data_IF_364059970859
#
_entry.id   IF_364059970859
#
_cell.length_a   1.000
_cell.length_b   1.000
_cell.length_c   1.000
_cell.angle_alpha   90.00
_cell.angle_beta   90.00
_cell.angle_gamma   90.00
#
_symmetry.space_group_name_H-M   'P 1'
#
loop_
_entity.id
_entity.type
_entity.pdbx_description
1 polymer ?
#
# COMPACT_ATOMS: atom_id res chain seq x y z
N UNK A 1 -5.62 18.84 3.83
CA UNK A 1 -4.39 19.27 4.81
C UNK A 1 -3.99 19.06 6.18
N UNK A 2 -2.99 19.34 6.61
CA UNK A 2 -2.92 19.03 8.07
C UNK A 2 -3.85 20.03 8.91
N UNK A 3 -4.34 19.33 9.32
CA UNK A 3 -5.81 20.40 10.51
C UNK A 3 -6.57 20.29 10.30
N UNK A 4 -7.36 19.20 8.78
CA UNK A 4 -8.76 19.26 8.18
C UNK A 4 -9.13 17.79 9.42
N UNK A 5 -9.92 18.16 9.75
CA UNK A 5 -10.89 17.43 10.88
C UNK A 5 -11.95 16.71 10.55
N UNK A 6 -12.22 17.02 8.81
CA UNK A 6 -13.19 15.61 8.38
C UNK A 6 -12.06 14.58 8.14
N UNK A 7 -11.04 14.43 8.22
CA UNK A 7 -10.14 13.35 8.35
C UNK A 7 -9.81 12.74 9.21
N UNK A 8 -9.47 11.12 9.32
CA UNK A 8 -9.37 10.45 10.03
C UNK A 8 -8.07 11.11 11.02
N UNK A 9 -7.09 11.48 10.94
CA UNK A 9 -5.95 11.79 11.14
C UNK A 9 -5.78 11.54 12.42
N UNK A 10 -4.37 11.02 12.99
CA UNK A 10 -3.28 10.73 12.88
C UNK A 10 -3.26 9.71 10.92
N UNK A 11 -2.46 9.69 10.44
CA UNK A 11 -2.71 8.65 9.09
C UNK A 11 -2.28 7.19 9.83
N UNK A 12 -3.02 5.81 9.65
CA UNK A 12 -3.10 4.84 10.56
C UNK A 12 -2.85 3.59 9.21
N UNK A 13 -2.15 2.59 9.35
CA UNK A 13 -2.35 1.63 8.43
C UNK A 13 -1.77 -0.26 9.25
N UNK A 14 -2.52 -0.97 8.54
CA UNK A 14 -1.99 -2.42 8.96
C UNK A 14 -2.07 -3.10 7.85
N UNK A 15 -1.48 -4.15 8.48
CA UNK A 15 -1.08 -5.91 7.55
C UNK A 15 -1.51 -7.14 8.37
N UNK A 16 -1.51 -7.93 7.33
CA UNK A 16 -1.72 -9.22 7.94
C UNK A 16 -0.06 -9.48 8.83
N UNK A 17 0.49 -10.25 9.67
CA UNK A 17 1.30 -10.62 10.50
C UNK A 17 2.21 -10.97 9.28
N UNK A 18 1.81 -12.16 8.54
CA UNK A 18 2.27 -12.73 7.23
C UNK A 18 2.94 -11.95 5.90
N UNK A 19 2.07 -11.38 5.68
CA UNK A 19 2.63 -9.81 5.33
C UNK A 19 4.01 -9.09 5.98
N UNK A 20 3.52 -8.60 7.03
CA UNK A 20 4.39 -7.70 8.00
C UNK A 20 5.69 -8.67 8.12
N UNK A 21 5.98 -9.69 8.02
CA UNK A 21 7.18 -10.71 8.09
C UNK A 21 7.68 -10.93 6.54
N UNK A 22 7.12 -10.81 5.59
CA UNK A 22 7.34 -11.07 4.60
C UNK A 22 9.37 -10.53 4.03
N UNK A 23 9.64 -10.64 3.70
CA UNK A 23 11.41 -10.17 3.01
C UNK A 23 11.19 -8.96 2.10
N UNK A 24 10.31 -8.70 1.79
CA UNK A 24 10.24 -7.52 0.40
C UNK A 24 9.04 -6.37 1.45
N UNK A 25 8.86 -6.92 2.89
CA UNK A 25 8.65 -5.63 3.67
C UNK A 25 9.56 -4.81 4.43
N UNK A 26 9.57 -3.76 3.50
CA UNK A 26 10.67 -2.68 3.71
C UNK A 26 10.37 -1.60 4.76
N UNK A 27 11.33 -1.40 6.11
CA UNK A 27 11.46 -0.19 7.03
C UNK A 27 12.71 0.31 6.34
N UNK A 28 12.14 1.32 5.50
CA UNK A 28 12.97 2.65 4.22
C UNK A 28 13.35 3.52 5.71
N UNK A 29 14.74 4.07 5.23
CA UNK A 29 15.51 4.94 6.23
C UNK A 29 16.20 6.12 5.47
N UNK A 30 16.01 5.46 4.16
CA UNK A 30 17.04 6.15 3.02
C UNK A 30 16.65 5.72 1.50
N UNK A 31 16.77 6.72 1.27
CA UNK A 31 16.72 6.67 -0.88
C UNK A 31 17.98 7.06 -1.63
N UNK A 32 18.01 6.85 -2.71
CA UNK A 32 19.33 7.14 -3.20
C UNK A 32 20.57 7.70 -2.93
N UNK A 33 20.92 6.61 -1.72
CA UNK A 33 22.26 6.62 -0.93
C UNK A 33 22.65 7.84 0.06
N UNK A 34 21.37 8.43 0.34
CA UNK A 34 21.13 9.21 1.52
C UNK A 34 19.87 9.24 2.65
N UNK A 35 19.38 9.70 3.57
CA UNK A 35 18.32 9.89 4.36
C UNK A 35 17.55 10.36 3.94
N UNK A 36 15.85 9.45 3.56
CA UNK A 36 15.06 10.10 3.47
C UNK A 36 14.25 11.46 3.58
N UNK A 37 14.06 12.35 2.57
CA UNK A 37 13.68 14.23 2.53
C UNK A 37 12.20 13.90 3.29
N UNK A 38 12.00 14.63 4.13
CA UNK A 38 10.45 14.62 4.54
C UNK A 38 9.36 14.56 3.47
N UNK A 39 9.18 14.88 2.20
CA UNK A 39 8.23 14.34 1.64
C UNK A 39 8.03 12.98 0.83
N UNK A 40 8.98 12.48 1.40
CA UNK A 40 8.74 10.90 1.37
C UNK A 40 8.52 10.24 2.57
N UNK A 41 8.23 10.68 3.75
CA UNK A 41 8.11 9.83 4.71
C UNK A 41 9.47 10.41 5.56
N UNK A 42 9.96 10.81 5.82
CA UNK A 42 11.06 10.54 6.94
C UNK A 42 10.71 10.74 8.47
N UNK A 43 11.60 10.16 9.05
CA UNK A 43 12.94 9.46 9.28
C UNK A 43 12.79 7.98 8.96
N UNK A 44 11.50 7.08 8.84
CA UNK A 44 11.52 6.17 8.69
C UNK A 44 9.57 5.86 8.14
N UNK A 45 10.04 5.02 6.93
CA UNK A 45 8.60 4.55 6.05
C UNK A 45 8.55 3.40 5.65
N UNK A 46 7.25 2.70 5.77
CA UNK A 46 7.08 1.30 4.95
C UNK A 46 6.81 1.09 3.84
N UNK A 47 7.19 0.49 2.83
CA UNK A 47 7.14 0.27 1.46
C UNK A 47 7.19 -1.44 1.54
N UNK A 48 6.19 -1.46 0.69
CA UNK A 48 5.01 -2.70 0.04
C UNK A 48 5.34 -2.76 -1.08
N UNK A 49 6.12 -3.44 -1.69
CA UNK A 49 6.06 -2.94 -2.74
C UNK A 49 5.19 -3.64 -4.45
N UNK A 50 4.64 -4.69 -3.82
CA UNK A 50 3.46 -5.46 -4.05
C UNK A 50 1.84 -5.13 -4.21
N UNK A 51 2.08 -3.83 -3.61
CA UNK A 51 0.50 -3.00 -2.67
C UNK A 51 0.69 -1.74 -3.66
N UNK A 52 -1.03 -1.77 -3.44
CA UNK A 52 -0.94 0.14 -3.88
C UNK A 52 -0.26 1.01 -2.70
N UNK A 53 0.33 2.07 -3.30
CA UNK A 53 1.31 3.16 -2.76
C UNK A 53 0.47 3.18 -1.50
N UNK A 54 -0.71 3.76 -1.37
CA UNK A 54 -1.31 3.97 -0.01
C UNK A 54 -0.98 3.22 1.71
N UNK A 55 -0.73 2.04 1.11
CA UNK A 55 -0.51 0.89 2.25
C UNK A 55 0.99 1.18 2.76
N UNK A 56 1.97 1.60 2.12
CA UNK A 56 3.23 2.24 2.45
C UNK A 56 3.46 3.63 3.19
N UNK A 57 2.29 3.53 4.53
CA UNK A 57 2.50 4.48 5.41
C UNK A 57 3.85 5.02 5.65
N UNK A 58 3.93 6.72 5.85
CA UNK A 58 4.93 7.84 6.12
C UNK A 58 5.81 7.82 7.35
N UNK A 59 6.16 8.37 7.98
CA UNK A 59 6.44 8.81 9.27
C UNK A 59 5.96 8.09 10.61
N UNK A 60 6.58 6.75 10.68
CA UNK A 60 5.76 6.00 10.96
C UNK A 60 6.49 6.19 12.93
N UNK A 61 5.58 6.09 13.91
CA UNK A 61 5.53 6.83 15.25
C UNK A 61 5.15 5.77 16.14
N UNK A 62 4.22 4.52 15.53
CA UNK A 62 4.41 3.47 16.40
C UNK A 62 3.71 2.08 15.48
N UNK A 63 3.38 1.17 16.07
CA UNK A 63 3.77 -0.05 15.03
C UNK A 63 2.97 -0.94 16.75
N UNK A 64 1.88 -1.49 16.50
CA UNK A 64 1.13 -2.32 17.48
C UNK A 64 1.33 -3.69 17.05
N UNK A 65 1.14 -4.45 17.49
CA UNK A 65 0.67 -6.04 17.25
C UNK A 65 -0.65 -6.29 17.72
N UNK A 66 -1.81 -6.79 16.98
CA UNK A 66 -3.09 -6.65 17.33
C UNK A 66 -3.78 -7.98 17.28
N UNK A 67 -4.34 -8.78 18.03
CA UNK A 67 -5.07 -10.21 17.30
C UNK A 67 -5.93 -9.96 16.97
N UNK A 68 -6.84 -8.79 16.57
CA UNK A 68 -7.80 -8.45 15.46
C UNK A 68 -7.31 -7.90 13.78
N UNK A 69 -7.90 -7.83 12.52
CA UNK A 69 -7.38 -7.25 12.18
C UNK A 69 -8.08 -5.95 12.20
N UNK A 70 -7.55 -4.66 12.04
CA UNK A 70 -7.71 -3.39 11.99
C UNK A 70 -8.37 -3.13 11.15
N UNK A 71 -8.73 -1.45 11.01
CA UNK A 71 -9.29 -0.59 9.78
C UNK A 71 -7.87 0.21 9.11
N UNK A 72 -7.65 0.30 8.16
CA UNK A 72 -6.87 1.17 7.77
C UNK A 72 -7.17 2.64 7.64
N UNK A 73 -6.55 3.78 7.37
CA UNK A 73 -7.20 5.12 6.86
C UNK A 73 -7.90 5.21 5.75
N UNK A 74 -7.40 4.85 4.49
CA UNK A 74 -8.29 4.75 3.03
C UNK A 74 -9.37 3.91 3.21
N UNK A 75 -9.44 2.73 3.85
CA UNK A 75 -10.99 1.48 4.23
C UNK A 75 -11.77 2.29 4.82
N UNK A 76 -11.42 3.16 5.79
CA UNK A 76 -12.35 3.80 6.77
C UNK A 76 -12.81 4.97 5.92
N UNK A 77 -11.82 5.79 4.92
CA UNK A 77 -12.54 6.78 4.31
C UNK A 77 -13.25 6.65 3.04
N UNK A 78 -13.12 5.57 2.03
CA UNK A 78 -13.70 5.45 1.34
C UNK A 78 -13.89 3.88 0.79
N UNK A 79 -14.49 2.83 1.92
CA UNK A 79 -14.58 1.52 1.34
C UNK A 79 -15.01 0.88 0.48
N UNK A 80 -15.80 1.86 -0.36
CA UNK A 80 -16.38 1.35 -1.28
C UNK A 80 -15.20 1.46 -2.61
N UNK A 81 -14.21 1.82 -2.27
CA UNK A 81 -13.18 2.25 -3.23
C UNK A 81 -11.42 1.40 -2.90
N UNK A 82 -11.30 1.18 -1.17
CA UNK A 82 -10.35 0.82 -0.99
C UNK A 82 -10.75 -0.41 0.03
N UNK A 83 -9.74 -1.67 -0.09
CA UNK A 83 -9.68 -2.56 0.55
C UNK A 83 -8.77 -2.95 1.39
N UNK A 84 -8.81 -3.67 2.41
CA UNK A 84 -7.75 -4.29 3.93
C UNK A 84 -6.12 -4.38 2.98
N UNK A 85 -6.06 -5.49 2.24
CA UNK A 85 -5.13 -6.11 1.26
C UNK A 85 -4.43 -5.34 0.05
N UNK A 86 -5.09 -4.68 -0.34
CA UNK A 86 -5.04 -3.88 -1.60
C UNK A 86 -3.77 -4.00 -2.48
N UNK A 87 -3.32 -5.71 -2.95
CA UNK A 87 -2.46 -6.06 -3.52
C UNK A 87 -2.43 -5.10 -5.12
N UNK A 88 -1.64 -4.97 -5.59
CA UNK A 88 -1.88 -4.47 -7.44
C UNK A 88 -2.38 -5.68 -7.85
N UNK A 89 -3.76 -5.59 -8.93
CA UNK A 89 -4.31 -6.36 -9.51
C UNK A 89 -4.90 -5.26 -10.81
N UNK A 90 -4.09 -5.90 -12.37
CA UNK A 90 -4.38 -5.39 -13.30
C UNK A 90 -5.86 -5.61 -13.63
N UNK A 91 -6.60 -6.86 -12.94
CA UNK A 91 -7.94 -7.49 -13.30
C UNK A 91 -9.21 -6.88 -12.77
N UNK A 92 -8.61 -6.30 -11.56
CA UNK A 92 -9.63 -5.43 -10.77
C UNK A 92 -9.58 -3.47 -11.07
N UNK A 93 -10.47 -3.18 -11.84
CA UNK A 93 -10.45 -1.83 -11.76
C UNK A 93 -11.43 -0.85 -10.58
N UNK A 94 -10.85 -0.05 -10.10
CA UNK A 94 -10.74 1.34 -9.37
C UNK A 94 -12.42 1.39 -9.79
N UNK A 95 -13.33 1.95 -8.69
CA UNK A 95 -14.60 1.97 -9.19
C UNK A 95 -14.77 3.66 -9.94
N UNK A 96 -13.69 4.27 -10.37
CA UNK A 96 -13.05 5.43 -10.52
C UNK A 96 -12.96 5.67 -12.20
N UNK A 97 -11.57 4.33 -12.58
CA UNK A 97 -10.94 4.22 -13.53
C UNK A 97 -10.45 2.87 -13.58
N UNK A 98 -9.84 2.04 -14.71
CA UNK A 98 -9.26 1.11 -14.71
C UNK A 98 -7.90 1.17 -14.05
N UNK A 99 -7.58 -0.17 -13.61
CA UNK A 99 -6.18 -0.28 -13.37
C UNK A 99 -5.30 -1.26 -14.08
N UNK A 100 -5.79 -1.55 -15.34
CA UNK A 100 -5.19 -2.74 -16.51
C UNK A 100 -4.21 -1.84 -17.03
N UNK A 101 -3.64 -0.86 -16.89
CA UNK A 101 -2.42 -0.03 -17.26
C UNK A 101 -2.11 1.49 -16.35
N UNK A 102 -1.07 1.40 -16.06
CA UNK A 102 -0.15 2.63 -15.41
C UNK A 102 0.73 3.97 -16.64
N UNK A 103 1.15 4.92 -15.71
CA UNK A 103 2.01 5.78 -16.14
C UNK A 103 2.80 5.38 -15.87
N UNK A 104 4.07 5.12 -16.09
CA UNK A 104 5.74 5.10 -14.95
C UNK A 104 6.33 6.63 -15.41
N UNK A 105 6.37 7.55 -13.72
CA UNK A 105 7.19 8.56 -13.93
C UNK A 105 8.51 8.63 -14.42
N UNK A 106 8.33 9.47 -15.22
CA UNK A 106 9.63 9.72 -16.08
C UNK A 106 9.54 8.96 -17.11
N UNK A 107 8.64 8.20 -17.62
CA UNK A 107 8.66 7.41 -19.42
C UNK A 107 7.42 8.31 -19.98
N UNK A 108 7.18 8.40 -21.09
CA UNK A 108 5.75 8.79 -21.85
C UNK A 108 5.16 7.57 -22.22
N UNK A 109 4.02 7.88 -22.64
CA UNK A 109 2.61 6.56 -22.72
C UNK A 109 2.10 6.05 -21.50
N UNK A 110 1.40 5.08 -21.88
CA UNK A 110 1.13 3.98 -20.89
C UNK A 110 1.88 2.86 -20.88
N UNK A 111 1.83 1.56 -20.20
CA UNK A 111 2.35 0.51 -20.31
C UNK A 111 1.21 -0.27 -19.36
N UNK A 112 1.05 -1.55 -19.33
CA UNK A 112 0.20 -3.02 -18.81
C UNK A 112 0.92 -2.79 -17.54
N UNK A 113 0.11 -2.45 -15.80
CA UNK A 113 0.48 -2.44 -14.90
C UNK A 113 0.13 -4.53 -14.59
N UNK A 114 1.61 -4.51 -14.02
CA UNK A 114 1.61 -6.16 -13.68
C UNK A 114 0.73 -6.81 -12.12
N UNK A 115 0.64 -7.85 -12.67
CA UNK A 115 -0.01 -8.57 -11.20
C UNK A 115 1.00 -8.67 -10.09
N UNK A 116 0.61 -8.31 -8.68
CA UNK A 116 1.60 -8.11 -7.38
C UNK A 116 2.75 -6.79 -7.80
N UNK A 117 2.41 -5.94 -8.99
CA UNK A 117 3.58 -4.94 -9.42
C UNK A 117 4.68 -5.53 -9.62
N UNK A 118 4.34 -6.76 -10.27
CA UNK A 118 5.45 -7.73 -10.39
C UNK A 118 6.20 -8.72 -9.65
N UNK A 119 5.76 -8.74 -8.62
CA UNK A 119 6.69 -9.52 -7.34
C UNK A 119 5.91 -10.94 -6.96
N UNK A 120 6.24 -11.69 -8.09
CA UNK A 120 5.46 -13.21 -8.05
C UNK A 120 5.57 -13.86 -6.90
N UNK A 121 6.83 -14.06 -6.10
CA UNK A 121 7.24 -14.34 -4.48
C UNK A 121 5.84 -14.18 -3.58
N UNK A 122 5.50 -13.38 -3.86
CA UNK A 122 4.30 -12.77 -2.89
C UNK A 122 2.27 -13.83 -2.99
N UNK A 123 2.91 -14.11 -4.15
CA UNK A 123 1.64 -15.09 -4.54
C UNK A 123 0.92 -16.23 -3.53
N UNK A 124 2.19 -16.77 -2.76
CA UNK A 124 1.65 -17.84 -2.12
C UNK A 124 0.59 -17.44 -0.50
N UNK A 125 1.33 -15.76 -0.26
CA UNK A 125 0.57 -15.29 0.73
C UNK A 125 -1.05 -15.49 0.52
N UNK A 126 -1.56 -15.25 -0.68
CA UNK A 126 -2.87 -15.25 -1.14
C UNK A 126 -3.65 -16.81 -1.22
N UNK A 127 -2.62 -17.70 -1.43
CA UNK A 127 -3.34 -18.75 -1.96
C UNK A 127 -4.28 -18.83 -0.99
N UNK A 128 -5.61 -19.29 -2.19
CA UNK A 128 -7.46 -19.83 -2.03
C UNK A 128 -7.71 -18.54 -1.19
N UNK A 129 -7.30 -17.20 -1.62
CA UNK A 129 -7.77 -15.95 -1.30
C UNK A 129 -8.61 -15.51 -2.45
N UNK A 130 -9.75 -14.59 -2.32
CA UNK A 130 -10.72 -13.81 -3.14
C UNK A 130 -10.33 -12.65 -3.46
N UNK A 131 -9.26 -12.26 -4.27
CA UNK A 131 -8.27 -11.05 -4.56
C UNK A 131 -9.29 -9.93 -5.35
N UNK A 132 -10.30 -10.75 -5.33
CA UNK A 132 -11.43 -9.47 -6.06
C UNK A 132 -12.20 -8.84 -4.81
N UNK A 133 -12.30 -9.49 -3.76
CA UNK A 133 -13.53 -8.77 -2.54
C UNK A 133 -12.65 -7.91 -1.76
N UNK A 134 -11.23 -7.83 -1.51
CA UNK A 134 -10.38 -6.46 -0.98
C UNK A 134 -9.13 -6.09 -1.38
N UNK A 135 -9.21 -5.40 -2.64
CA UNK A 135 -8.74 -4.67 -3.49
C UNK A 135 -8.55 -3.20 -2.81
#
# INVERSE_FOLDING_TARGET
MPGDRSLPFPYFEALRLDEAMHDLTIMATGLYGKPLPPQDGAPIRLVLPWKYGFKSAKSIMNIDLTAEMPSNFWSTLAPDEYGFYANVNPNVGHPRWSQSSERRIGELGRKPTLMFNGYDQVAPLYEGMDLTKFY
#
